data_IF_270792570224
#
_entry.id   IF_270792570224
#
_cell.length_a   1.000
_cell.length_b   1.000
_cell.length_c   1.000
_cell.angle_alpha   90.00
_cell.angle_beta   90.00
_cell.angle_gamma   90.00
#
_symmetry.space_group_name_H-M   'P 1'
#
loop_
_entity.id
_entity.type
_entity.pdbx_description
1 polymer ?
#
# COMPACT_ATOMS: atom_id res chain seq x y z
N UNK A 1 -12.64 0.20 -4.24
CA UNK A 1 -11.63 0.69 -4.53
C UNK A 1 -11.17 1.09 -2.78
N UNK A 2 -11.64 0.47 -1.84
CA UNK A 2 -11.19 1.05 -0.42
C UNK A 2 -9.62 0.35 -0.48
N UNK A 3 -9.36 -0.45 -0.82
CA UNK A 3 -7.77 -1.82 -0.41
C UNK A 3 -6.85 -0.86 -0.74
N UNK A 4 -6.64 0.23 -2.02
CA UNK A 4 -5.50 1.17 -2.17
C UNK A 4 -5.33 2.21 -1.52
N UNK A 5 -6.75 3.06 -0.22
CA UNK A 5 -6.42 4.07 0.36
C UNK A 5 -5.75 3.56 1.94
N UNK A 6 -6.34 1.87 2.33
CA UNK A 6 -5.78 1.33 3.58
C UNK A 6 -4.01 1.15 2.87
N UNK A 7 -3.95 0.40 2.14
CA UNK A 7 -2.52 0.50 1.60
C UNK A 7 -1.76 1.64 1.41
N UNK A 8 -2.30 2.74 1.15
CA UNK A 8 -1.55 3.90 1.09
C UNK A 8 -1.70 4.70 2.51
N UNK A 9 -2.46 4.67 3.83
CA UNK A 9 -2.56 5.08 5.06
C UNK A 9 -1.09 4.36 5.33
N UNK A 10 -1.31 2.98 5.45
CA UNK A 10 0.30 2.33 5.96
C UNK A 10 0.96 2.59 4.99
N UNK A 11 1.80 3.05 3.79
CA UNK A 11 2.59 3.57 3.39
C UNK A 11 2.57 5.13 4.22
N UNK A 12 1.66 5.97 4.50
CA UNK A 12 2.13 7.07 5.13
C UNK A 12 2.63 7.05 6.61
N UNK A 13 2.33 6.19 7.23
CA UNK A 13 2.75 6.23 8.37
C UNK A 13 4.05 5.00 8.45
N UNK A 14 4.58 4.19 7.52
CA UNK A 14 5.65 3.80 7.08
C UNK A 14 6.55 4.90 6.69
N UNK A 15 6.51 6.02 6.25
CA UNK A 15 6.99 7.31 5.70
C UNK A 15 7.23 7.87 6.87
N UNK A 16 6.23 8.17 7.61
CA UNK A 16 6.63 9.19 9.38
C UNK A 16 7.43 8.64 9.79
N UNK A 17 7.73 6.96 10.57
CA UNK A 17 8.44 6.43 11.24
C UNK A 17 9.85 6.10 10.54
N UNK A 18 10.20 6.97 9.09
CA UNK A 18 11.63 6.82 8.64
C UNK A 18 11.70 8.06 8.75
N UNK A 19 11.22 9.10 9.08
CA UNK A 19 11.19 10.77 8.42
C UNK A 19 11.05 11.22 6.94
N UNK A 20 10.55 10.51 6.54
CA UNK A 20 10.68 10.52 4.84
C UNK A 20 8.73 11.07 4.67
N UNK A 21 9.31 12.66 3.46
CA UNK A 21 7.69 12.37 3.04
C UNK A 21 7.36 11.81 1.85
N UNK A 22 6.22 11.32 2.51
CA UNK A 22 5.11 10.95 1.44
C UNK A 22 4.82 11.24 0.31
N UNK A 23 4.46 10.73 -1.38
CA UNK A 23 4.45 10.98 -2.27
C UNK A 23 2.69 11.04 -2.23
N UNK A 24 1.85 11.61 -3.28
CA UNK A 24 0.91 11.49 -3.08
C UNK A 24 0.04 10.58 -4.08
N UNK A 25 -1.62 9.89 -3.32
CA UNK A 25 -2.10 9.01 -3.64
C UNK A 25 -1.91 8.94 -4.64
N UNK A 26 -2.31 9.41 -5.91
CA UNK A 26 -2.40 9.35 -7.34
C UNK A 26 -0.89 8.39 -7.75
N UNK A 27 0.21 9.31 -7.47
CA UNK A 27 1.03 8.66 -7.59
C UNK A 27 1.91 7.51 -7.11
N UNK A 28 1.28 7.04 -5.76
CA UNK A 28 1.24 5.65 -4.92
C UNK A 28 0.40 4.45 -6.02
N UNK A 29 -0.53 5.21 -6.49
CA UNK A 29 -1.49 4.20 -7.38
C UNK A 29 -1.06 3.80 -8.44
N UNK A 30 -0.22 4.69 -9.15
CA UNK A 30 0.11 4.88 -10.70
C UNK A 30 1.62 4.23 -10.73
N UNK A 31 2.57 4.55 -9.28
CA UNK A 31 3.38 3.68 -9.16
C UNK A 31 3.51 2.07 -8.86
N UNK A 32 2.85 1.58 -7.92
CA UNK A 32 2.20 0.46 -8.32
C UNK A 32 2.72 -0.55 -9.22
N UNK A 33 3.77 -1.26 -9.45
CA UNK A 33 3.88 -1.97 -10.71
C UNK A 33 3.01 -2.90 -10.33
N UNK A 34 2.11 -3.84 -11.14
CA UNK A 34 1.49 -4.48 -11.35
C UNK A 34 1.86 -5.82 -10.28
N UNK A 35 3.00 -6.28 -10.83
CA UNK A 35 3.73 -7.10 -9.54
C UNK A 35 3.88 -6.67 -8.21
N UNK A 36 4.11 -5.43 -7.64
CA UNK A 36 3.69 -4.91 -6.21
C UNK A 36 2.73 -5.06 -6.02
N UNK A 37 1.94 -4.68 -6.57
CA UNK A 37 0.24 -4.03 -6.33
C UNK A 37 -0.47 -6.47 -6.00
N UNK A 38 0.11 -6.89 -6.82
CA UNK A 38 0.08 -8.13 -6.79
C UNK A 38 0.71 -8.79 -5.41
N UNK A 39 1.56 -8.96 -4.99
CA UNK A 39 2.63 -8.68 -3.88
C UNK A 39 1.51 -8.08 -2.91
N UNK A 40 1.01 -6.73 -2.69
CA UNK A 40 0.44 -6.56 -1.64
C UNK A 40 -0.72 -7.26 -1.27
N UNK A 41 -1.17 -6.80 -2.47
CA UNK A 41 -2.93 -8.08 -2.14
C UNK A 41 -2.57 -9.31 -1.88
N UNK A 42 -1.72 -10.25 -2.36
CA UNK A 42 -1.43 -11.59 -1.70
C UNK A 42 -1.10 -11.16 -0.40
N UNK A 43 -0.07 -10.61 0.28
CA UNK A 43 -0.03 -9.80 1.58
C UNK A 43 -1.36 -10.00 2.72
N UNK A 44 -1.81 -8.71 1.92
CA UNK A 44 -3.30 -8.58 2.45
C UNK A 44 -4.49 -9.19 2.63
N UNK A 45 -4.52 -10.42 1.88
CA UNK A 45 -5.39 -11.39 1.97
C UNK A 45 -4.60 -12.71 3.14
N UNK A 46 -3.37 -13.06 3.15
CA UNK A 46 -2.60 -13.69 4.48
C UNK A 46 -2.71 -13.37 5.52
N UNK A 47 -3.22 -11.62 5.76
CA UNK A 47 -3.35 -11.30 6.61
C UNK A 47 -4.78 -11.10 6.96
N UNK A 48 -5.56 -11.15 6.12
CA UNK A 48 -7.02 -11.05 6.25
C UNK A 48 -7.80 -12.56 6.48
N UNK A 49 -6.88 -13.33 6.66
CA UNK A 49 -7.01 -14.79 7.11
C UNK A 49 -8.37 -15.63 5.88
N UNK A 50 -8.10 -15.11 5.14
CA UNK A 50 -8.56 -16.09 3.90
C UNK A 50 -8.06 -16.58 2.95
N UNK A 51 -8.23 -17.63 3.27
CA UNK A 51 -7.63 -19.11 2.84
C UNK A 51 -8.00 -18.89 0.92
#
# INVERSE_FOLDING_TARGET
>A
MTIYRQGYEVYVKKCEQFGLEPINFRYYVIQLSPKQLNEFNNQALQQAGVE
#
